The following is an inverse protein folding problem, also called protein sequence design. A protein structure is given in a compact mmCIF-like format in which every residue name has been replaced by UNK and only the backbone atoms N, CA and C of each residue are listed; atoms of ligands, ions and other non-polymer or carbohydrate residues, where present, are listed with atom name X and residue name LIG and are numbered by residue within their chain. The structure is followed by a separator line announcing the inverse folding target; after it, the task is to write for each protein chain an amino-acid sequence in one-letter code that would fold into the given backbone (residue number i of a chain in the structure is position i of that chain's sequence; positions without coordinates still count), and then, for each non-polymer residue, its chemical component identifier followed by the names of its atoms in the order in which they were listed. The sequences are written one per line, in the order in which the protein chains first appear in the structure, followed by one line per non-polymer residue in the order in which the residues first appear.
data_IF_601637554353
#
_entry.id   IF_601637554353
#
_cell.length_a   1.000
_cell.length_b   1.000
_cell.length_c   1.000
_cell.angle_alpha   90.00
_cell.angle_beta   90.00
_cell.angle_gamma   90.00
#
_symmetry.space_group_name_H-M   'P 1'
#
loop_
_entity.id
_entity.type
_entity.pdbx_description
1 polymer ?
#
# COMPACT_ATOMS: atom_id res chain seq x y z
N UNK A 1 -42.40 -59.47 -11.10
CA UNK A 1 -41.69 -60.41 -10.05
C UNK A 1 -40.32 -60.19 -10.84
N UNK A 2 -39.29 -59.05 -10.43
CA UNK A 2 -38.30 -58.93 -9.53
C UNK A 2 -37.25 -59.80 -9.29
N UNK A 3 -35.75 -58.68 -9.28
CA UNK A 3 -34.59 -59.15 -8.90
C UNK A 3 -33.65 -59.85 -10.38
N UNK A 4 -32.33 -59.38 -10.32
CA UNK A 4 -31.29 -58.57 -9.22
C UNK A 4 -30.18 -58.31 -10.10
N UNK A 5 -29.87 -57.15 -9.97
CA UNK A 5 -28.64 -56.61 -10.69
C UNK A 5 -27.65 -57.18 -9.42
N UNK A 6 -26.11 -58.35 -9.90
CA UNK A 6 -25.17 -58.31 -9.37
C UNK A 6 -23.97 -57.57 -9.56
N UNK A 7 -23.39 -56.77 -8.46
CA UNK A 7 -22.01 -56.32 -8.48
C UNK A 7 -21.03 -57.50 -8.92
N UNK A 8 -20.14 -56.55 -9.28
CA UNK A 8 -18.22 -56.62 -9.14
C UNK A 8 -17.60 -55.28 -8.76
N UNK A 9 -17.14 -55.45 -8.13
CA UNK A 9 -16.10 -53.93 -7.67
C UNK A 9 -14.68 -54.81 -8.04
N UNK A 10 -14.40 -53.51 -8.83
CA UNK A 10 -12.56 -53.55 -8.48
C UNK A 10 -12.48 -52.11 -8.47
N UNK A 11 -12.08 -51.52 -7.16
CA UNK A 11 -11.44 -50.33 -6.59
C UNK A 11 -10.12 -50.28 -6.83
N UNK A 12 -9.77 -48.81 -7.33
CA UNK A 12 -8.45 -48.66 -7.30
C UNK A 12 -8.37 -47.17 -6.28
N UNK A 13 -7.67 -46.52 -5.40
CA UNK A 13 -8.07 -45.49 -4.79
C UNK A 13 -7.96 -44.43 -4.88
N UNK A 14 -8.58 -43.32 -4.70
CA UNK A 14 -8.68 -41.66 -4.38
C UNK A 14 -7.34 -41.79 -3.23
N UNK A 15 -6.10 -41.35 -4.39
CA UNK A 15 -5.08 -40.25 -3.57
C UNK A 15 -5.11 -39.13 -3.62
N UNK A 16 -5.34 -38.44 -2.35
CA UNK A 16 -4.39 -36.94 -1.79
C UNK A 16 -4.19 -36.11 -2.87
N UNK A 17 -5.41 -35.37 -3.01
CA UNK A 17 -4.72 -34.26 -3.50
C UNK A 17 -4.42 -33.18 -2.02
N UNK A 18 -2.97 -32.97 -1.95
CA UNK A 18 -2.45 -32.59 -0.99
C UNK A 18 -2.51 -31.08 -0.32
N UNK A 19 -3.12 -30.85 0.37
CA UNK A 19 -3.89 -29.76 1.06
C UNK A 19 -2.23 -28.36 1.17
N UNK A 20 -1.94 -28.04 0.81
CA UNK A 20 -1.17 -26.84 0.26
C UNK A 20 -1.20 -25.19 -0.21
N UNK A 21 -2.33 -25.34 -0.35
CA UNK A 21 -3.27 -23.72 -0.80
C UNK A 21 -4.04 -22.95 0.18
N UNK A 22 -4.21 -23.44 1.59
CA UNK A 22 -4.42 -23.33 2.99
C UNK A 22 -4.31 -22.23 3.78
N UNK A 23 -3.21 -22.49 3.91
CA UNK A 23 -1.75 -21.98 4.62
C UNK A 23 -1.37 -20.43 3.66
N UNK A 24 -1.62 -20.19 2.72
CA UNK A 24 -1.01 -18.87 2.05
C UNK A 24 -2.17 -17.86 1.83
N UNK A 25 -3.19 -18.86 1.69
CA UNK A 25 -4.68 -17.88 1.84
C UNK A 25 -4.66 -17.29 3.11
N UNK A 26 -4.34 -17.80 4.17
CA UNK A 26 -4.59 -17.20 5.71
C UNK A 26 -3.20 -16.07 6.25
N UNK A 27 -2.48 -16.38 5.40
CA UNK A 27 -1.16 -15.04 5.58
C UNK A 27 -1.93 -13.63 5.01
N UNK A 28 -2.51 -13.94 3.61
CA UNK A 28 -3.13 -13.20 2.97
C UNK A 28 -4.27 -12.10 3.63
N UNK A 29 -4.83 -12.92 3.92
CA UNK A 29 -6.38 -12.37 4.69
C UNK A 29 -6.05 -11.27 5.73
N UNK A 30 -4.69 -12.75 6.54
CA UNK A 30 -4.69 -11.66 7.97
C UNK A 30 -3.66 -10.11 7.74
N UNK A 31 -2.45 -10.20 6.66
CA UNK A 31 -1.76 -8.84 6.51
C UNK A 31 -2.98 -7.96 5.94
N UNK A 32 -4.26 -8.35 5.51
CA UNK A 32 -5.09 -7.49 4.68
C UNK A 32 -6.02 -6.86 6.08
N UNK A 33 -6.28 -7.61 7.12
CA UNK A 33 -6.97 -7.33 7.86
C UNK A 33 -6.04 -6.56 9.13
N UNK A 34 -4.43 -6.53 9.24
CA UNK A 34 -3.70 -5.79 10.27
C UNK A 34 -3.99 -4.75 9.35
N UNK A 35 -3.66 -4.36 8.21
CA UNK A 35 -3.70 -2.91 7.21
C UNK A 35 -5.39 -2.43 7.65
N UNK A 36 -6.30 -3.19 7.90
CA UNK A 36 -7.66 -2.68 7.72
C UNK A 36 -7.86 -2.00 9.16
N UNK A 37 -7.16 -2.15 10.49
CA UNK A 37 -7.02 -1.75 11.81
C UNK A 37 -6.36 -0.58 11.83
N UNK A 38 -5.49 0.21 10.68
CA UNK A 38 -4.93 1.00 11.01
C UNK A 38 -5.11 2.73 10.21
N UNK A 39 -6.44 2.32 9.67
CA UNK A 39 -7.38 3.08 9.22
C UNK A 39 -8.48 4.24 10.42
N UNK A 40 -8.59 3.56 11.43
CA UNK A 40 -9.64 4.06 12.81
C UNK A 40 -8.35 5.24 13.45
N UNK A 41 -7.35 5.11 12.94
CA UNK A 41 -6.46 6.33 13.69
C UNK A 41 -6.30 7.68 12.75
N UNK A 42 -6.63 8.28 11.99
CA UNK A 42 -7.13 9.40 11.12
C UNK A 42 -8.27 9.80 12.35
N UNK A 43 -8.92 9.85 13.16
CA UNK A 43 -9.96 10.59 13.77
C UNK A 43 -9.05 12.07 14.12
N UNK A 44 -10.00 12.78 14.30
CA UNK A 44 -9.52 13.79 14.33
C UNK A 44 -8.69 14.48 15.93
N UNK A 45 -7.73 15.62 15.82
CA UNK A 45 -7.58 16.36 16.84
C UNK A 45 -8.11 17.57 15.90
N UNK A 46 -9.02 18.65 16.26
CA UNK A 46 -9.28 19.79 16.02
C UNK A 46 -8.03 21.23 15.91
N UNK A 47 -7.92 21.83 14.93
CA UNK A 47 -7.61 23.07 14.99
C UNK A 47 -6.92 23.92 16.08
N UNK A 48 -5.40 24.25 15.36
CA UNK A 48 -4.23 25.00 15.39
C UNK A 48 -4.03 26.21 14.20
N UNK A 49 -5.03 27.56 14.25
CA UNK A 49 -4.35 28.38 13.62
C UNK A 49 -3.12 29.56 14.48
N UNK A 50 -1.99 28.53 13.69
CA UNK A 50 -0.77 29.54 13.70
C UNK A 50 0.48 28.91 12.98
N UNK A 51 0.47 29.11 11.69
CA UNK A 51 1.58 28.33 11.09
C UNK A 51 2.29 28.92 9.93
N UNK A 52 3.13 29.41 10.10
CA UNK A 52 4.31 30.04 8.90
C UNK A 52 4.37 28.77 7.83
N UNK A 53 3.34 29.27 6.76
CA UNK A 53 3.52 27.93 6.26
C UNK A 53 4.21 27.67 4.89
N UNK A 54 4.83 27.05 5.97
CA UNK A 54 6.13 26.43 4.37
C UNK A 54 5.60 25.53 3.85
N UNK A 55 5.68 25.44 2.19
CA UNK A 55 5.40 24.77 1.05
C UNK A 55 5.30 23.41 1.75
N UNK A 56 6.33 21.88 2.35
CA UNK A 56 6.33 21.17 2.79
C UNK A 56 4.94 20.74 3.12
N UNK A 57 4.58 21.73 4.93
CA UNK A 57 3.06 21.44 5.77
C UNK A 57 2.18 21.94 4.88
N UNK A 58 1.88 23.09 3.69
CA UNK A 58 0.94 23.18 2.82
C UNK A 58 0.68 22.02 1.71
N UNK A 59 1.83 21.07 1.29
CA UNK A 59 1.65 19.84 0.61
C UNK A 59 1.24 18.58 1.36
N UNK A 60 1.75 18.34 2.34
CA UNK A 60 1.13 17.12 3.59
C UNK A 60 -0.36 17.38 3.51
N UNK A 61 -0.75 18.94 4.16
CA UNK A 61 -1.96 19.08 4.71
C UNK A 61 -3.17 19.10 3.63
N UNK A 62 -2.76 19.05 2.34
CA UNK A 62 -3.39 19.42 0.96
C UNK A 62 -3.70 17.51 0.69
N UNK A 63 -2.69 16.99 0.41
CA UNK A 63 -2.10 15.69 0.75
C UNK A 63 -3.20 14.91 1.35
N UNK A 64 -3.34 14.88 2.96
CA UNK A 64 -4.37 14.60 4.25
C UNK A 64 -5.94 14.70 3.84
N UNK A 65 -6.22 15.87 2.89
CA UNK A 65 -7.22 16.09 2.83
C UNK A 65 -8.21 15.67 1.53
N UNK A 66 -7.04 15.54 0.85
CA UNK A 66 -7.80 14.76 -0.71
C UNK A 66 -7.94 13.25 0.07
N UNK A 67 -7.24 13.02 0.60
CA UNK A 67 -7.43 10.80 1.25
C UNK A 67 -8.42 11.02 1.90
N UNK A 68 -9.17 12.08 3.05
CA UNK A 68 -9.84 11.78 3.75
C UNK A 68 -11.09 12.05 2.72
N UNK A 69 -11.15 13.16 1.99
CA UNK A 69 -12.02 13.23 0.58
C UNK A 69 -12.80 11.81 -0.02
N UNK A 70 -11.86 11.21 -0.44
CA UNK A 70 -11.80 9.85 -1.24
C UNK A 70 -12.34 9.16 -0.35
N UNK A 71 -11.93 8.67 1.28
CA UNK A 71 -11.98 7.67 1.89
C UNK A 71 -13.60 8.25 2.45
N UNK A 72 -13.89 9.35 2.58
CA UNK A 72 -15.57 9.39 2.66
C UNK A 72 -16.40 9.27 1.63
N UNK A 73 -16.27 9.43 0.33
CA UNK A 73 -16.70 9.44 -0.63
C UNK A 73 -17.22 7.78 -0.53
N UNK A 74 -15.77 7.11 -0.84
CA UNK A 74 -15.87 5.70 -1.22
C UNK A 74 -17.21 5.14 0.57
N UNK A 75 -16.82 5.20 1.20
CA UNK A 75 -17.66 4.82 2.47
C UNK A 75 -18.90 5.28 2.42
N UNK A 76 -19.25 6.35 1.87
CA UNK A 76 -20.55 6.76 1.07
C UNK A 76 -21.26 6.53 -0.13
N UNK A 77 -20.75 5.65 -0.52
CA UNK A 77 -20.64 4.71 -2.05
C UNK A 77 -20.87 5.72 -2.97
N UNK A 78 -19.90 7.13 -3.52
CA UNK A 78 -19.46 8.28 -4.29
C UNK A 78 -18.87 7.69 -4.60
N UNK A 79 -18.50 7.87 -5.90
CA UNK A 79 -17.11 8.37 -6.43
C UNK A 79 -15.94 8.77 -6.39
N UNK A 80 -14.94 8.38 -5.59
CA UNK A 80 -13.49 8.99 -5.16
C UNK A 80 -12.87 9.27 -6.14
N UNK A 81 -12.85 10.16 -6.95
CA UNK A 81 -11.86 10.72 -7.89
C UNK A 81 -11.05 11.12 -7.56
N UNK A 82 -10.70 12.40 -6.34
CA UNK A 82 -9.80 13.48 -5.84
C UNK A 82 -8.28 12.67 -5.87
N UNK A 83 -7.54 11.59 -5.56
CA UNK A 83 -6.43 10.94 -5.64
C UNK A 83 -5.88 11.22 -7.21
N UNK A 84 -6.98 10.35 -7.74
CA UNK A 84 -7.08 10.49 -9.33
C UNK A 84 -6.70 11.47 -10.52
N UNK A 85 -7.23 12.82 -9.69
CA UNK A 85 -6.73 14.08 -10.21
C UNK A 85 -5.99 14.68 -9.91
N UNK A 86 -5.27 14.15 -9.05
CA UNK A 86 -4.34 15.64 -8.37
C UNK A 86 -2.91 14.77 -8.21
N UNK A 87 -2.85 13.34 -8.38
CA UNK A 87 -2.00 12.33 -8.25
C UNK A 87 -0.22 13.14 -8.76
N UNK A 88 -0.73 13.13 -10.46
CA UNK A 88 0.14 13.44 -11.40
C UNK A 88 0.44 15.01 -11.29
N UNK A 89 0.06 15.99 -10.46
CA UNK A 89 1.04 17.33 -9.84
C UNK A 89 1.54 17.29 -8.67
N UNK A 90 1.10 16.59 -7.72
CA UNK A 90 1.64 16.19 -6.60
C UNK A 90 3.16 15.55 -7.06
N UNK A 91 2.77 14.55 -7.65
CA UNK A 91 3.80 13.19 -7.96
C UNK A 91 4.91 14.59 -8.35
N UNK A 92 4.68 15.03 -9.42
CA UNK A 92 6.15 16.55 -9.72
C UNK A 92 6.23 17.03 -8.58
N UNK A 93 5.82 17.87 -7.77
CA UNK A 93 6.13 18.60 -6.96
C UNK A 93 7.22 17.30 -5.77
N UNK A 94 6.59 16.50 -5.59
CA UNK A 94 7.28 14.98 -4.44
C UNK A 94 8.75 15.02 -5.31
N UNK A 95 8.61 14.76 -6.72
CA UNK A 95 9.89 14.77 -7.35
C UNK A 95 10.94 16.17 -7.52
N UNK A 96 10.43 17.03 -6.55
CA UNK A 96 11.57 17.95 -6.76
C UNK A 96 12.56 18.18 -5.61
N UNK A 97 13.66 17.93 -6.18
CA UNK A 97 14.87 17.95 -5.85
C UNK A 97 15.24 18.84 -4.29
N UNK A 98 14.55 19.91 -4.88
CA UNK A 98 14.72 21.14 -3.76
C UNK A 98 13.87 21.12 -2.35
N UNK A 99 12.91 21.21 -2.86
CA UNK A 99 12.03 20.42 -1.44
C UNK A 99 12.16 19.47 -0.92
N UNK A 100 12.64 18.38 -1.83
CA UNK A 100 12.78 16.88 -1.25
C UNK A 100 12.94 16.53 0.37
N UNK A 101 14.07 17.27 0.73
CA UNK A 101 14.17 16.82 2.01
C UNK A 101 13.70 17.31 2.77
N UNK A 102 13.07 19.05 2.68
CA UNK A 102 11.92 19.48 3.70
C UNK A 102 10.70 18.80 3.94
N UNK A 103 10.53 17.85 2.96
CA UNK A 103 9.41 17.04 2.51
C UNK A 103 9.47 15.81 3.22
N UNK A 104 10.19 15.07 3.57
CA UNK A 104 10.95 13.94 3.98
C UNK A 104 10.93 14.63 5.66
N UNK A 105 11.42 15.31 6.09
CA UNK A 105 11.54 15.65 7.37
C UNK A 105 10.17 16.13 8.02
N UNK A 106 9.05 17.00 7.32
CA UNK A 106 7.70 17.19 7.78
C UNK A 106 7.01 15.67 7.22
N UNK A 107 7.92 14.57 6.63
CA UNK A 107 6.84 13.05 7.16
C UNK A 107 5.91 13.07 5.99
N UNK A 108 6.07 13.60 5.17
CA UNK A 108 5.82 13.17 3.34
C UNK A 108 4.89 11.44 3.42
N UNK A 109 5.95 11.21 3.58
CA UNK A 109 5.73 9.86 3.37
C UNK A 109 4.48 8.96 4.13
N UNK A 110 4.10 9.15 5.05
CA UNK A 110 3.24 8.81 5.67
C UNK A 110 2.03 9.43 4.93
N UNK A 111 1.34 10.56 4.02
CA UNK A 111 0.35 10.20 3.54
C UNK A 111 0.70 9.43 1.91
N UNK A 112 2.03 9.23 1.51
CA UNK A 112 1.86 8.56 0.31
C UNK A 112 1.34 7.06 0.59
N UNK A 113 1.86 6.61 1.75
CA UNK A 113 1.24 5.36 2.16
C UNK A 113 0.24 5.58 2.39
N UNK A 114 -0.54 6.16 3.55
CA UNK A 114 -2.00 6.67 3.24
C UNK A 114 -3.00 6.18 1.72
N UNK A 115 -1.88 7.00 0.55
CA UNK A 115 -2.49 7.10 -0.66
C UNK A 115 -2.52 5.26 -1.31
N UNK A 116 -1.52 4.96 -0.81
CA UNK A 116 -1.21 2.95 -1.73
C UNK A 116 -2.09 2.04 -0.50
N UNK A 117 -2.82 2.62 0.73
CA UNK A 117 -3.19 1.91 1.63
C UNK A 117 -4.86 1.28 0.74
N UNK A 118 -5.28 0.37 0.70
CA UNK A 118 -6.66 -0.34 0.39
C UNK A 118 -7.67 1.33 0.98
N UNK A 119 -8.27 1.31 0.51
CA UNK A 119 -10.00 2.37 0.65
C UNK A 119 -10.57 1.34 1.58
N UNK A 120 -11.84 2.21 2.43
CA UNK A 120 -12.37 1.69 3.53
C UNK A 120 -13.35 0.82 2.68
N UNK A 121 -13.73 0.43 1.67
CA UNK A 121 -14.37 -0.71 0.81
C UNK A 121 -13.28 -2.14 1.09
N UNK A 122 -12.39 -1.75 0.87
CA UNK A 122 -11.19 -2.84 1.13
C UNK A 122 -10.60 -2.94 -0.53
N UNK A 123 -11.12 -2.57 -1.28
CA UNK A 123 -10.53 -1.92 -2.73
C UNK A 123 -8.94 -1.31 -2.93
N UNK A 124 -8.43 -1.56 -3.37
CA UNK A 124 -7.18 -1.23 -3.74
C UNK A 124 -6.81 0.48 -4.62
N UNK A 125 -6.31 1.05 -4.34
CA UNK A 125 -6.41 2.51 -5.06
C UNK A 125 -5.92 2.68 -6.81
N UNK A 126 -6.67 3.47 -7.51
CA UNK A 126 -6.52 3.26 -8.85
C UNK A 126 -4.97 3.04 -9.29
N UNK A 127 -4.50 2.19 -10.51
CA UNK A 127 -3.22 2.20 -10.90
C UNK A 127 -2.74 2.93 -11.16
N UNK A 128 -2.76 4.36 -12.17
CA UNK A 128 -2.56 5.61 -11.85
C UNK A 128 -1.58 6.37 -10.48
N UNK A 129 -3.15 5.94 -9.66
CA UNK A 129 -2.18 6.69 -8.41
C UNK A 129 -1.24 5.46 -8.02
N UNK A 130 -0.95 4.54 -7.87
CA UNK A 130 0.02 3.07 -7.43
C UNK A 130 1.10 3.73 -8.64
N UNK A 131 0.82 3.49 -9.54
CA UNK A 131 2.04 3.78 -11.16
C UNK A 131 3.07 5.26 -10.53
N UNK A 132 2.16 6.60 -10.32
CA UNK A 132 3.27 7.65 -9.98
C UNK A 132 3.20 7.84 -8.56
N UNK A 133 3.14 6.85 -7.59
CA UNK A 133 3.41 6.86 -6.59
C UNK A 133 4.46 5.68 -6.11
N UNK A 134 4.98 5.09 -6.79
CA UNK A 134 5.79 3.83 -6.56
C UNK A 134 7.14 4.94 -8.08
N UNK A 135 6.67 5.08 -8.55
CA UNK A 135 7.84 5.70 -9.22
C UNK A 135 8.48 7.18 -8.60
N UNK A 136 7.89 8.55 -7.84
CA UNK A 136 8.14 8.66 -6.66
C UNK A 136 8.94 8.17 -6.12
N UNK A 137 8.58 7.36 -5.35
CA UNK A 137 9.06 6.60 -4.04
C UNK A 137 10.89 6.19 -4.62
N UNK A 138 10.88 5.57 -5.65
CA UNK A 138 11.87 5.56 -6.97
C UNK A 138 13.39 6.21 -6.59
N UNK A 139 12.49 7.23 -7.18
CA UNK A 139 13.74 8.66 -7.23
C UNK A 139 13.56 9.53 -6.26
N UNK A 140 12.69 9.78 -4.93
CA UNK A 140 13.73 9.94 -3.63
C UNK A 140 14.76 9.09 -2.92
N UNK A 141 15.64 10.10 -2.49
CA UNK A 141 16.47 9.92 -1.61
C UNK A 141 15.73 8.91 0.38
N UNK A 142 15.37 8.16 -0.37
CA UNK A 142 14.71 7.60 1.52
C UNK A 142 15.51 6.97 2.34
N UNK A 143 16.23 7.42 3.23
CA UNK A 143 16.93 6.84 4.23
C UNK A 143 15.99 5.63 5.43
N UNK A 144 16.79 5.45 6.15
CA UNK A 144 16.25 4.26 7.61
C UNK A 144 15.45 4.40 8.38
N UNK A 145 15.87 5.93 8.59
CA UNK A 145 14.73 7.20 9.45
C UNK A 145 13.31 7.20 8.78
N UNK A 146 13.70 7.18 7.82
CA UNK A 146 11.89 7.53 6.89
C UNK A 146 11.41 6.53 7.12
N UNK A 147 11.45 5.15 6.64
CA UNK A 147 11.23 3.93 5.68
C UNK A 147 10.50 3.35 8.10
N UNK A 148 11.02 3.79 8.40
CA UNK A 148 11.05 3.73 10.33
C UNK A 148 9.45 4.40 10.98
N UNK A 149 10.06 5.57 10.53
CA UNK A 149 8.81 6.57 10.56
C UNK A 149 7.77 6.26 9.96
N UNK A 150 7.40 6.71 8.70
CA UNK A 150 6.29 6.41 7.89
C UNK A 150 6.06 4.81 7.76
N UNK A 151 6.60 3.73 8.10
CA UNK A 151 6.53 2.65 8.11
C UNK A 151 5.78 2.32 6.42
N UNK A 152 6.25 2.67 5.68
CA UNK A 152 5.83 3.32 3.91
C UNK A 152 6.03 1.62 3.45
N UNK A 153 7.27 1.25 4.01
CA UNK A 153 8.07 0.10 3.38
C UNK A 153 6.95 -1.29 3.51
N UNK A 154 5.90 -1.53 4.59
CA UNK A 154 4.84 -2.31 4.94
C UNK A 154 4.01 -2.07 3.54
N UNK A 155 3.46 -1.26 3.39
CA UNK A 155 2.62 -1.36 2.24
C UNK A 155 2.81 -1.93 0.95
N UNK A 156 4.50 -0.94 0.43
CA UNK A 156 5.18 -1.38 -0.57
C UNK A 156 5.50 -2.97 -1.02
N UNK A 157 5.90 -3.48 0.79
CA UNK A 157 6.14 -5.39 0.44
C UNK A 157 4.49 -5.89 0.52
N UNK A 158 3.70 -5.52 0.51
CA UNK A 158 2.42 -5.60 0.12
C UNK A 158 2.27 -6.41 -1.30
N UNK A 159 2.16 -4.89 -1.60
CA UNK A 159 2.16 -5.15 -3.10
C UNK A 159 3.48 -5.80 -3.96
N UNK A 160 4.21 -5.99 -3.55
CA UNK A 160 5.30 -6.90 -3.90
C UNK A 160 4.99 -8.45 -4.13
N UNK A 161 4.23 -8.89 -2.88
CA UNK A 161 3.77 -9.94 -2.88
C UNK A 161 2.22 -10.23 -3.54
N UNK A 162 1.40 -9.58 -3.71
CA UNK A 162 -0.08 -9.46 -4.04
C UNK A 162 -0.41 -10.44 -5.51
N UNK A 163 -1.08 -11.42 -5.50
CA UNK A 163 -1.11 -11.87 -6.44
C UNK A 163 -2.01 -11.03 -7.49
N UNK A 164 -3.05 -10.34 -6.72
CA UNK A 164 -4.36 -10.09 -7.80
C UNK A 164 -3.89 -8.25 -8.07
N UNK A 165 -2.21 -8.26 -7.85
CA UNK A 165 -1.84 -7.16 -8.59
C UNK A 165 -1.04 -6.87 -9.68
N UNK A 166 -1.27 -5.97 -11.04
CA UNK A 166 -0.90 -6.00 -11.70
C UNK A 166 0.61 -6.16 -12.03
N UNK A 167 1.39 -7.25 -12.82
CA UNK A 167 2.90 -7.69 -13.27
C UNK A 167 3.62 -6.41 -13.14
N UNK A 168 3.63 -5.26 -13.73
CA UNK A 168 4.02 -4.03 -13.59
C UNK A 168 4.35 -3.07 -12.18
N UNK A 169 3.24 -3.15 -11.44
CA UNK A 169 3.13 -2.65 -10.30
C UNK A 169 4.04 -3.44 -9.35
N UNK A 170 3.78 -4.78 -9.13
CA UNK A 170 4.59 -5.61 -8.57
C UNK A 170 5.60 -5.84 -9.12
N UNK A 171 6.62 -5.62 -10.13
CA UNK A 171 7.69 -5.58 -10.35
C UNK A 171 8.32 -4.28 -10.07
N UNK A 172 7.70 -2.96 -9.85
CA UNK A 172 7.98 -1.68 -9.19
C UNK A 172 8.21 -1.91 -7.62
N UNK A 173 7.19 -2.37 -7.09
CA UNK A 173 7.05 -2.75 -5.78
C UNK A 173 8.57 -3.51 -5.08
N UNK A 174 8.84 -4.33 -6.04
CA UNK A 174 9.89 -5.44 -5.65
C UNK A 174 11.23 -4.66 -5.82
N UNK A 175 11.40 -3.89 -6.81
CA UNK A 175 12.84 -3.40 -7.37
C UNK A 175 12.64 -2.36 -5.93
N UNK A 176 11.68 -1.66 -5.24
CA UNK A 176 11.73 -0.94 -4.29
C UNK A 176 12.08 -1.17 -2.87
N UNK A 177 12.01 -2.62 -2.95
CA UNK A 177 11.84 -3.37 -1.56
C UNK A 177 13.33 -4.08 -1.71
N UNK A 178 13.87 -4.54 -2.68
CA UNK A 178 15.09 -4.46 -2.95
C UNK A 178 16.29 -3.03 -2.62
N UNK A 179 15.84 -2.65 -3.05
CA UNK A 179 16.80 -1.22 -2.64
C UNK A 179 16.70 -0.84 -1.33
N UNK A 180 15.47 -0.83 -0.68
CA UNK A 180 15.39 -0.42 0.58
C UNK A 180 16.20 -1.20 1.45
N UNK A 181 15.95 -2.47 1.13
CA UNK A 181 16.50 -3.50 2.04
C UNK A 181 18.13 -3.07 2.24
N UNK A 182 18.92 -3.39 0.77
CA UNK A 182 20.46 -3.01 0.63
C UNK A 182 20.86 -1.50 1.42
N UNK A 183 19.71 -0.50 1.64
CA UNK A 183 19.94 0.87 2.12
C UNK A 183 19.88 0.48 3.65
N UNK A 184 18.91 -0.36 4.58
CA UNK A 184 18.93 -0.55 5.76
C UNK A 184 20.24 -1.70 6.55
N UNK A 185 20.73 -2.45 5.65
CA UNK A 185 21.68 -3.67 5.74
C UNK A 185 23.23 -3.00 5.28
N UNK A 186 23.14 -2.08 4.65
CA UNK A 186 24.84 -0.99 4.14
C UNK A 186 25.65 -1.23 5.42
N UNK A 187 26.44 -2.00 5.94
CA UNK A 187 27.44 -1.66 7.06
C UNK A 187 28.40 -0.18 6.85
N UNK A 188 28.29 0.55 5.88
CA UNK A 188 29.38 1.47 5.75
C UNK A 188 29.65 2.73 6.43
N UNK A 189 28.48 2.71 8.09
CA UNK A 189 28.18 3.97 8.67
C UNK A 189 27.80 3.43 9.68
N UNK A 190 28.52 2.48 10.20
CA UNK A 190 28.60 2.25 12.01
C UNK A 190 29.95 2.26 12.34
N UNK A 191 30.95 3.80 11.44
CA UNK A 191 31.86 3.88 12.16
C UNK A 191 32.28 5.05 12.77
#
# INVERSE_FOLDING_TARGET
MDRKCHRVESGTPMSNINDHSSENNKKEVDAIKEYGKTFNKYAMPENDESDSSSMPKTLRKRMQGILRRDNLNNSQGKPAIEKINNVAEISEILMNRAVQESLLDEGILEEVRGWLEPLPDRSMPNIRVKKNLLDVLRNMKIHKEHLLHSGIGKIVYFYSINPKEEKEIRAMAKQLVQKWTQEVFNPEFDE
#
